data_IF_553762526087
#
_entry.id   IF_553762526087
#
_cell.length_a   1.000
_cell.length_b   1.000
_cell.length_c   1.000
_cell.angle_alpha   90.00
_cell.angle_beta   90.00
_cell.angle_gamma   90.00
#
_symmetry.space_group_name_H-M   'P 1'
#
loop_
_entity.id
_entity.type
_entity.pdbx_description
1 polymer ?
#
# COMPACT_ATOMS: atom_id res chain seq x y z
N UNK A 1 -10.43 13.83 30.78
CA UNK A 1 -10.54 12.81 29.57
C UNK A 1 -10.07 12.59 28.26
N UNK A 2 -8.84 13.48 28.14
CA UNK A 2 -7.40 12.68 27.67
C UNK A 2 -7.55 10.72 27.70
N UNK A 3 -7.50 10.08 28.73
CA UNK A 3 -6.98 8.92 28.74
C UNK A 3 -7.88 8.01 27.86
N UNK A 4 -9.09 8.28 27.65
CA UNK A 4 -9.77 7.25 26.95
C UNK A 4 -9.25 7.62 25.12
N UNK A 5 -8.94 8.99 24.94
CA UNK A 5 -8.41 9.49 23.61
C UNK A 5 -6.98 8.70 23.27
N UNK A 6 -6.35 8.33 24.30
CA UNK A 6 -4.87 8.07 24.04
C UNK A 6 -5.13 6.53 23.48
N UNK A 7 -5.62 5.79 24.05
CA UNK A 7 -6.62 4.32 23.88
C UNK A 7 -6.40 4.28 22.89
N UNK A 8 -7.63 4.97 21.95
CA UNK A 8 -8.05 4.82 20.64
C UNK A 8 -6.77 4.98 19.59
N UNK A 9 -6.42 5.90 20.15
CA UNK A 9 -4.78 6.57 19.19
C UNK A 9 -3.89 5.27 18.87
N UNK A 10 -4.07 4.20 20.00
CA UNK A 10 -2.88 3.24 20.10
C UNK A 10 -3.42 2.60 19.58
N UNK A 11 -4.92 1.95 19.45
CA UNK A 11 -5.47 0.57 18.78
C UNK A 11 -5.11 1.73 17.24
N UNK A 12 -5.13 2.43 16.82
CA UNK A 12 -4.80 2.83 15.10
C UNK A 12 -3.52 2.67 14.42
N UNK A 13 -2.69 2.27 15.86
CA UNK A 13 -1.46 2.08 15.26
C UNK A 13 -0.87 0.73 15.50
N UNK A 14 -1.63 -0.63 15.76
CA UNK A 14 -1.52 -2.03 15.29
C UNK A 14 -1.00 -2.00 13.55
N UNK A 15 0.02 -1.63 12.84
CA UNK A 15 0.21 -1.85 11.84
C UNK A 15 0.87 -3.00 11.89
N UNK A 16 0.70 -4.05 11.62
CA UNK A 16 1.38 -5.14 11.25
C UNK A 16 2.59 -5.17 10.19
N UNK A 17 4.04 -5.04 11.17
CA UNK A 17 4.98 -4.35 9.90
C UNK A 17 5.22 -5.35 8.65
N UNK A 18 5.18 -4.82 7.79
CA UNK A 18 5.41 -5.03 6.43
C UNK A 18 6.92 -5.63 6.40
N UNK A 19 7.01 -7.04 5.58
CA UNK A 19 8.14 -7.11 5.57
C UNK A 19 9.21 -5.80 4.39
N UNK A 20 10.59 -5.82 5.06
CA UNK A 20 11.55 -4.62 4.71
C UNK A 20 11.56 -4.70 2.96
N UNK A 21 11.28 -6.00 2.47
CA UNK A 21 11.35 -5.62 0.98
C UNK A 21 10.32 -5.20 0.33
N UNK A 22 9.00 -5.74 1.41
CA UNK A 22 7.66 -4.75 0.48
C UNK A 22 7.83 -3.37 0.61
N UNK A 23 7.84 -2.81 2.00
CA UNK A 23 8.54 -1.33 2.30
C UNK A 23 9.13 -0.61 1.28
N UNK A 24 10.25 -1.27 1.19
CA UNK A 24 11.44 -0.73 0.46
C UNK A 24 11.02 -1.03 -0.96
N UNK A 25 10.38 -1.41 -1.57
CA UNK A 25 9.50 -1.63 -2.82
C UNK A 25 8.36 -0.42 -3.01
N UNK A 26 7.28 -0.45 -2.00
CA UNK A 26 6.37 0.86 -1.86
C UNK A 26 7.36 2.08 -2.01
N UNK A 27 8.64 2.13 -0.84
CA UNK A 27 8.79 3.99 -1.07
C UNK A 27 9.88 3.95 -2.05
N UNK A 28 10.40 2.45 -3.19
CA UNK A 28 11.19 3.24 -4.47
C UNK A 28 10.05 3.47 -5.18
N UNK A 29 8.47 2.94 -5.77
CA UNK A 29 7.64 3.25 -6.42
C UNK A 29 7.17 3.97 -6.54
N UNK A 30 6.91 4.64 -5.22
CA UNK A 30 6.34 6.36 -4.50
C UNK A 30 7.10 7.33 -4.99
N UNK A 31 8.36 7.28 -5.46
CA UNK A 31 9.29 8.29 -4.77
C UNK A 31 9.85 8.59 -6.29
N UNK A 32 10.12 7.80 -7.47
CA UNK A 32 10.31 7.50 -8.68
C UNK A 32 9.01 8.49 -9.51
N UNK A 33 9.84 9.83 -10.01
CA UNK A 33 8.87 10.11 -10.73
C UNK A 33 8.94 10.20 -12.27
N UNK A 34 9.50 9.01 -12.75
CA UNK A 34 10.11 8.51 -14.12
C UNK A 34 9.19 7.78 -14.66
N UNK A 35 8.16 6.96 -13.86
CA UNK A 35 6.99 5.90 -14.43
C UNK A 35 5.97 6.33 -14.53
N UNK A 36 5.44 7.47 -14.83
CA UNK A 36 4.34 7.84 -15.52
C UNK A 36 3.78 8.16 -17.04
N UNK A 37 4.36 6.39 -17.41
CA UNK A 37 4.95 6.66 -19.00
C UNK A 37 3.30 6.06 -19.38
N UNK A 38 2.44 6.89 -19.77
CA UNK A 38 1.73 6.63 -21.21
C UNK A 38 0.14 5.78 -21.54
N UNK A 39 0.42 4.90 -20.73
CA UNK A 39 -1.09 4.10 -20.97
C UNK A 39 -1.57 4.15 -19.43
N UNK A 40 -3.36 4.18 -20.07
CA UNK A 40 -4.19 4.51 -19.06
C UNK A 40 -4.57 2.94 -18.57
N UNK A 41 -4.52 2.63 -17.36
CA UNK A 41 -4.56 1.54 -17.01
C UNK A 41 -6.07 1.24 -16.06
N UNK A 42 -7.13 0.43 -15.68
CA UNK A 42 -8.11 0.19 -15.05
C UNK A 42 -7.21 -0.28 -13.71
N UNK A 43 -7.36 0.02 -12.51
CA UNK A 43 -7.22 -0.68 -10.98
C UNK A 43 -8.70 -0.44 -10.45
N UNK A 44 -8.35 -1.83 -9.86
CA UNK A 44 -9.60 -2.36 -8.83
C UNK A 44 -8.57 -2.37 -7.39
N UNK A 45 -8.67 -1.39 -6.99
CA UNK A 45 -8.11 -1.37 -5.63
C UNK A 45 -9.26 -2.41 -4.25
N UNK A 46 -10.39 -2.25 -4.59
CA UNK A 46 -11.14 -3.48 -3.29
C UNK A 46 -10.42 -5.19 -4.23
N UNK A 47 -10.59 -5.10 -5.20
CA UNK A 47 -10.09 -6.34 -5.77
C UNK A 47 -8.60 -6.55 -5.74
N UNK A 48 -7.51 -5.76 -5.16
CA UNK A 48 -6.38 -5.56 -5.73
C UNK A 48 -5.81 -6.10 -6.94
N UNK A 49 -6.89 -5.86 -8.28
CA UNK A 49 -6.22 -5.59 -8.68
C UNK A 49 -5.52 -4.73 -10.13
N UNK A 50 -5.12 -4.67 -11.20
CA UNK A 50 -4.90 -3.79 -12.60
C UNK A 50 -4.65 -4.04 -13.62
N UNK A 51 -4.89 -3.83 -14.43
CA UNK A 51 -5.08 -4.30 -16.15
C UNK A 51 -3.66 -4.43 -16.25
N UNK A 52 -2.60 -3.84 -15.84
CA UNK A 52 -1.20 -4.14 -16.15
C UNK A 52 -1.03 -5.57 -15.45
N UNK A 53 -1.07 -6.44 -14.75
CA UNK A 53 -1.55 -7.42 -14.39
C UNK A 53 -0.02 -7.53 -12.83
N UNK A 54 0.79 -6.52 -13.10
CA UNK A 54 1.63 -6.39 -12.01
C UNK A 54 1.45 -7.17 -10.67
N UNK A 55 0.12 -6.42 -10.18
CA UNK A 55 -0.65 -6.63 -8.72
C UNK A 55 -0.99 -7.79 -8.67
N UNK A 56 -1.76 -8.46 -9.63
CA UNK A 56 -1.96 -9.82 -9.01
C UNK A 56 -0.77 -10.86 -9.26
N UNK A 57 0.13 -10.66 -9.88
CA UNK A 57 1.43 -11.39 -9.90
C UNK A 57 1.96 -11.28 -8.93
N UNK A 58 2.52 -9.93 -8.91
CA UNK A 58 3.38 -10.17 -7.40
C UNK A 58 2.91 -9.47 -6.41
N UNK A 59 1.78 -9.42 -5.57
CA UNK A 59 0.60 -9.49 -4.59
C UNK A 59 1.09 -8.52 -4.39
N UNK A 60 1.51 -7.24 -4.81
CA UNK A 60 2.33 -5.99 -4.27
C UNK A 60 1.35 -5.20 -5.18
N UNK A 61 1.32 -3.75 -4.99
CA UNK A 61 0.52 -2.59 -5.15
C UNK A 61 1.17 -1.94 -6.39
N UNK A 62 0.88 -2.26 -7.76
CA UNK A 62 1.89 -1.82 -9.02
C UNK A 62 1.95 -0.17 -8.86
N UNK A 63 2.58 0.57 -9.86
CA UNK A 63 2.88 2.01 -9.88
C UNK A 63 1.67 2.27 -10.10
N UNK A 64 0.71 2.05 -11.15
CA UNK A 64 -1.00 2.81 -11.42
C UNK A 64 -1.44 2.80 -10.25
N UNK A 65 -1.40 1.43 -9.32
CA UNK A 65 -2.51 1.73 -8.10
C UNK A 65 -1.90 2.28 -7.20
N UNK A 66 -0.13 2.37 -6.93
CA UNK A 66 0.36 3.29 -5.74
C UNK A 66 0.55 4.83 -6.49
N UNK A 67 -0.13 5.31 -7.78
CA UNK A 67 -0.15 6.73 -7.94
C UNK A 67 -1.95 7.18 -7.40
N UNK A 68 -2.79 6.27 -7.41
CA UNK A 68 -3.93 5.82 -7.25
C UNK A 68 -4.18 6.41 -5.47
N UNK A 69 -3.58 4.99 -4.96
CA UNK A 69 -3.46 5.23 -3.37
C UNK A 69 -2.55 6.15 -2.75
N UNK A 70 -1.53 6.54 -3.34
CA UNK A 70 -0.91 7.27 -2.44
C UNK A 70 -1.52 8.75 -2.29
N UNK A 71 -2.23 9.15 -3.51
CA UNK A 71 -3.69 10.47 -3.65
C UNK A 71 -4.25 10.30 -1.94
N UNK A 72 -4.39 9.20 -2.07
CA UNK A 72 -5.60 9.47 -0.59
C UNK A 72 -4.78 9.72 0.54
N UNK A 73 -5.52 10.70 1.78
CA UNK A 73 -4.91 11.08 2.81
C UNK A 73 -4.40 9.96 3.89
N UNK A 74 -3.16 10.03 4.40
CA UNK A 74 -2.78 9.26 4.77
C UNK A 74 -2.83 7.64 4.60
N UNK A 75 -2.17 7.34 3.80
CA UNK A 75 -2.15 5.63 2.80
C UNK A 75 -2.11 4.51 3.98
N UNK A 76 -2.96 3.52 4.28
CA UNK A 76 -2.66 2.70 5.10
C UNK A 76 -2.40 1.23 4.01
N UNK A 77 -0.49 1.57 3.52
CA UNK A 77 -0.10 0.84 2.67
C UNK A 77 -0.19 -1.04 3.03
N UNK A 78 -0.29 -1.08 4.22
CA UNK A 78 -0.64 -2.33 4.47
C UNK A 78 -2.00 -3.15 4.20
N UNK A 79 -2.78 -2.51 4.22
CA UNK A 79 -3.81 -2.74 3.60
C UNK A 79 -4.15 -3.03 2.43
N UNK A 80 -3.22 -2.78 1.53
CA UNK A 80 -2.98 -3.00 0.46
C UNK A 80 -1.93 -4.07 -0.83
N UNK A 81 -1.56 -5.00 0.22
CA UNK A 81 -0.88 -5.91 0.05
C UNK A 81 -0.91 -7.22 0.62
N UNK A 82 -0.76 -8.52 -0.08
CA UNK A 82 -0.81 -9.43 0.43
C UNK A 82 -0.47 -9.91 1.65
N UNK A 83 -0.66 -10.58 1.94
CA UNK A 83 -0.61 -11.45 3.93
C UNK A 83 0.83 -12.47 4.08
N UNK A 84 1.48 -12.28 2.84
CA UNK A 84 2.43 -13.27 2.60
C UNK A 84 3.79 -12.25 3.02
N UNK A 85 3.60 -10.58 3.14
CA UNK A 85 4.36 -9.66 3.28
C UNK A 85 4.31 -9.16 5.30
N UNK A 86 3.92 -10.36 5.37
CA UNK A 86 3.59 -8.99 7.01
C UNK A 86 4.58 -10.75 7.82
N UNK A 87 5.10 -9.90 8.27
CA UNK A 87 5.85 -10.38 9.96
C UNK A 87 4.60 -11.20 10.76
N UNK A 88 4.71 -12.29 11.01
CA UNK A 88 4.05 -12.81 12.11
C UNK A 88 4.52 -12.69 13.34
N UNK A 89 4.31 -11.58 14.28
CA UNK A 89 5.10 -11.49 15.51
C UNK A 89 4.27 -11.89 16.80
#
# INVERSE_FOLDING_TARGET
MEQRSTRKMMSITWQRELVPHAEDYIREITTRKEHMLVRQHIVDVESKECTCRIWQLTRLPCIHAVAFIGMKEHPLWHTYVHDLYFVYR
#
